data_IF_835461794970
#
_entry.id   IF_835461794970
#
_cell.length_a   1.000
_cell.length_b   1.000
_cell.length_c   1.000
_cell.angle_alpha   90.00
_cell.angle_beta   90.00
_cell.angle_gamma   90.00
#
_symmetry.space_group_name_H-M   'P 1'
#
loop_
_entity.id
_entity.type
_entity.pdbx_description
1 polymer ?
#
# COMPACT_ATOMS: atom_id res chain seq x y z
N UNK A 1 -33.98 15.37 20.89
CA UNK A 1 -33.92 13.87 20.56
C UNK A 1 -32.93 12.76 20.60
N UNK A 2 -32.05 13.21 19.82
CA UNK A 2 -30.75 13.18 19.75
C UNK A 2 -29.55 12.67 20.96
N UNK A 3 -29.41 14.14 21.38
CA UNK A 3 -28.74 14.41 22.92
C UNK A 3 -29.22 13.34 24.08
N UNK A 4 -30.40 13.21 23.82
CA UNK A 4 -31.63 12.52 25.01
C UNK A 4 -30.76 10.61 24.90
N UNK A 5 -30.86 10.35 23.23
CA UNK A 5 -30.81 9.09 23.00
C UNK A 5 -29.28 8.87 23.25
N UNK A 6 -27.97 10.65 22.92
CA UNK A 6 -26.93 9.76 23.28
C UNK A 6 -26.58 9.48 24.67
N UNK A 7 -27.35 10.10 25.99
CA UNK A 7 -27.50 9.92 27.03
C UNK A 7 -27.89 8.96 27.43
N UNK A 8 -28.72 8.38 27.05
CA UNK A 8 -29.47 7.07 27.32
C UNK A 8 -28.50 5.56 26.55
N UNK A 9 -28.15 5.86 26.07
CA UNK A 9 -27.23 4.60 24.64
C UNK A 9 -25.46 4.78 25.58
N UNK A 10 -25.31 6.09 26.05
CA UNK A 10 -23.79 5.84 26.69
C UNK A 10 -22.97 6.38 25.76
N UNK A 11 -23.39 6.28 24.67
CA UNK A 11 -22.79 7.63 23.23
C UNK A 11 -22.16 8.94 23.35
N UNK A 12 -21.17 9.48 23.58
CA UNK A 12 -20.48 10.46 23.50
C UNK A 12 -20.52 11.02 22.17
N UNK A 13 -20.95 11.96 21.93
CA UNK A 13 -21.18 12.86 20.79
C UNK A 13 -20.06 13.61 20.37
N UNK A 14 -19.20 13.50 21.35
CA UNK A 14 -17.34 14.36 21.34
C UNK A 14 -16.82 13.71 22.25
N UNK A 15 -15.26 12.85 21.69
CA UNK A 15 -14.51 12.46 22.65
C UNK A 15 -13.34 13.39 22.55
N UNK A 16 -12.52 13.59 23.44
CA UNK A 16 -11.08 14.58 23.68
C UNK A 16 -10.64 13.49 24.07
N UNK A 17 -8.91 13.46 23.29
CA UNK A 17 -7.70 12.46 23.92
C UNK A 17 -6.68 13.18 24.12
N UNK A 18 -5.91 13.15 25.24
CA UNK A 18 -4.86 13.96 24.92
C UNK A 18 -3.92 13.34 24.85
N UNK A 19 -3.06 12.97 23.64
CA UNK A 19 -2.03 12.61 23.98
C UNK A 19 -0.14 13.21 23.61
N UNK A 20 0.57 12.93 24.39
CA UNK A 20 2.10 13.35 24.50
C UNK A 20 3.00 12.63 23.39
N UNK A 21 3.33 13.45 22.50
CA UNK A 21 4.87 12.64 21.80
C UNK A 21 5.61 13.57 22.33
N UNK A 22 6.89 12.37 22.41
CA UNK A 22 8.08 13.26 22.39
C UNK A 22 9.02 12.82 21.80
N UNK A 23 9.98 13.11 20.51
CA UNK A 23 11.31 12.75 19.98
C UNK A 23 12.40 13.61 19.94
N UNK A 24 13.33 12.80 20.64
CA UNK A 24 14.79 13.32 19.94
C UNK A 24 15.72 12.54 18.98
N UNK A 25 16.19 13.20 18.65
CA UNK A 25 17.33 13.02 16.68
C UNK A 25 18.58 14.03 17.07
N UNK A 26 20.04 13.25 16.91
CA UNK A 26 20.81 13.84 16.53
C UNK A 26 21.15 13.00 15.26
N UNK A 27 21.70 13.94 14.22
CA UNK A 27 22.47 13.76 12.58
C UNK A 27 23.58 14.24 12.64
N UNK A 28 24.44 13.98 11.85
CA UNK A 28 25.54 13.95 11.47
C UNK A 28 25.71 13.71 9.44
N UNK A 29 26.07 14.25 9.17
CA UNK A 29 26.46 14.60 8.07
C UNK A 29 27.38 14.70 6.89
N UNK A 30 28.60 13.98 6.68
CA UNK A 30 29.63 13.99 5.69
C UNK A 30 29.66 14.44 4.32
N UNK A 31 29.89 15.10 3.73
CA UNK A 31 30.55 15.28 1.90
C UNK A 31 31.70 15.40 1.79
N UNK A 32 32.19 14.61 0.51
CA UNK A 32 33.56 15.05 0.23
C UNK A 32 33.39 14.76 -1.13
N UNK A 33 34.27 15.68 -2.01
CA UNK A 33 34.26 15.74 -3.58
C UNK A 33 35.80 15.57 -3.70
N UNK A 34 36.43 14.91 -4.61
CA UNK A 34 37.07 14.75 -5.26
C UNK A 34 37.35 15.49 -6.56
N UNK A 35 38.51 16.34 -6.81
CA UNK A 35 38.32 17.43 -7.93
C UNK A 35 36.79 17.22 -9.02
N UNK A 36 35.53 17.38 -8.43
CA UNK A 36 33.99 17.15 -9.06
C UNK A 36 34.38 16.08 -9.72
N UNK A 37 34.75 14.46 -9.95
CA UNK A 37 34.51 13.28 -10.27
C UNK A 37 34.34 12.61 -9.42
N UNK A 38 34.33 12.63 -7.75
CA UNK A 38 34.23 11.24 -7.35
C UNK A 38 33.44 12.11 -6.03
N UNK A 39 32.45 12.06 -6.14
CA UNK A 39 31.64 12.16 -4.87
C UNK A 39 31.35 11.40 -3.43
N UNK A 40 31.22 11.36 -2.57
CA UNK A 40 30.92 10.35 -1.63
C UNK A 40 30.13 11.30 -0.17
N UNK A 41 29.01 10.64 -0.11
CA UNK A 41 27.91 11.40 1.03
C UNK A 41 27.96 10.06 2.06
N UNK A 42 27.74 10.54 3.33
CA UNK A 42 27.62 9.82 4.49
C UNK A 42 26.57 10.52 5.40
N UNK A 43 25.30 9.60 5.62
CA UNK A 43 24.91 10.35 7.01
C UNK A 43 24.39 9.24 7.75
N UNK A 44 24.93 9.72 9.45
CA UNK A 44 23.94 9.04 10.27
C UNK A 44 23.47 9.94 11.10
N UNK A 45 21.86 9.01 11.27
CA UNK A 45 21.08 9.41 11.99
C UNK A 45 21.07 8.33 13.75
N UNK A 46 20.48 9.12 14.64
CA UNK A 46 19.96 8.05 16.07
C UNK A 46 18.69 9.41 17.00
N UNK A 47 18.12 8.27 16.56
CA UNK A 47 16.35 8.98 17.11
C UNK A 47 15.81 8.23 17.97
N UNK A 48 15.07 8.49 18.74
CA UNK A 48 14.26 8.01 19.87
C UNK A 48 12.83 8.30 20.29
N UNK A 49 11.99 7.76 20.52
CA UNK A 49 10.52 8.58 20.65
C UNK A 49 9.51 7.18 21.78
N UNK A 50 9.09 8.39 22.20
CA UNK A 50 7.82 7.60 23.35
C UNK A 50 7.36 6.73 22.79
N UNK A 51 6.83 6.75 21.89
CA UNK A 51 5.36 5.63 20.92
C UNK A 51 6.14 4.18 20.79
N UNK A 52 7.43 4.24 20.90
CA UNK A 52 7.95 2.72 20.79
C UNK A 52 8.04 2.29 22.13
N UNK A 53 8.65 0.81 22.07
CA UNK A 53 8.34 0.23 23.58
C UNK A 53 9.65 1.29 24.15
N UNK A 54 9.28 0.76 25.30
CA UNK A 54 10.54 1.00 26.35
C UNK A 54 11.68 0.38 26.06
N UNK A 55 11.83 -0.78 25.98
CA UNK A 55 13.22 -1.56 25.63
C UNK A 55 13.98 -0.63 25.12
N UNK A 56 15.55 -0.04 25.72
CA UNK A 56 16.12 0.55 24.74
C UNK A 56 16.24 0.08 23.01
N UNK A 57 16.52 -0.90 22.52
CA UNK A 57 16.56 -1.83 21.37
C UNK A 57 15.63 -1.05 20.40
N UNK A 58 14.45 -1.19 21.40
CA UNK A 58 12.97 -0.54 20.41
C UNK A 58 12.72 1.08 20.35
N UNK A 59 13.05 1.65 21.68
CA UNK A 59 12.85 3.04 21.37
C UNK A 59 14.01 3.61 20.88
N UNK A 60 15.19 3.00 20.69
CA UNK A 60 16.49 4.09 20.02
C UNK A 60 16.85 3.92 19.05
N UNK A 61 17.11 3.98 18.04
CA UNK A 61 17.71 3.58 16.66
C UNK A 61 18.64 4.09 15.91
N UNK A 62 19.64 3.82 15.41
CA UNK A 62 20.32 4.69 14.59
C UNK A 62 20.08 3.79 12.79
N UNK A 63 20.19 5.02 12.29
CA UNK A 63 20.19 4.80 10.83
C UNK A 63 21.17 5.38 10.08
N UNK A 64 21.12 4.98 9.01
CA UNK A 64 22.30 5.72 7.83
C UNK A 64 21.91 5.99 6.35
N UNK A 65 23.14 6.47 6.20
CA UNK A 65 23.18 6.68 4.59
C UNK A 65 24.53 6.77 4.15
N UNK A 66 24.98 6.11 2.95
CA UNK A 66 26.38 6.00 2.76
C UNK A 66 26.23 5.98 0.61
N UNK A 67 26.27 7.09 0.01
CA UNK A 67 26.12 7.05 -1.35
C UNK A 67 27.32 7.97 -1.94
N UNK A 68 27.61 7.38 -3.28
CA UNK A 68 28.70 7.52 -4.20
C UNK A 68 28.02 8.05 -5.24
N UNK A 69 28.98 9.35 -5.86
CA UNK A 69 28.72 9.33 -7.48
C UNK A 69 29.48 10.06 -8.34
N UNK A 70 29.84 9.09 -9.31
CA UNK A 70 31.41 8.95 -10.33
C UNK A 70 30.67 9.66 -11.64
N UNK A 71 31.26 11.17 -11.79
CA UNK A 71 31.14 11.96 -12.55
C UNK A 71 32.23 12.04 -13.88
N UNK A 72 31.70 11.21 -14.81
CA UNK A 72 32.74 10.36 -15.62
C UNK A 72 33.21 11.68 -16.27
N UNK A 73 31.76 12.47 -16.83
CA UNK A 73 31.89 13.88 -17.68
C UNK A 73 33.49 14.54 -17.23
N UNK A 74 33.70 14.82 -15.69
CA UNK A 74 35.12 15.39 -15.80
C UNK A 74 36.29 14.76 -15.80
N UNK A 75 36.34 13.42 -16.17
CA UNK A 75 37.42 12.69 -16.68
C UNK A 75 38.15 13.09 -17.99
N UNK A 76 39.43 13.30 -17.98
CA UNK A 76 40.01 13.55 -19.19
C UNK A 76 39.61 13.20 -20.84
N UNK A 77 39.56 11.65 -20.65
CA UNK A 77 39.29 11.01 -21.39
C UNK A 77 37.68 10.94 -21.86
N UNK A 78 37.19 11.75 -21.07
CA UNK A 78 35.58 11.90 -21.93
C UNK A 78 35.57 13.12 -22.82
N UNK A 79 36.99 14.08 -22.64
CA UNK A 79 36.61 14.96 -23.96
C UNK A 79 36.77 14.85 -25.27
N UNK A 80 37.22 12.93 -25.66
CA UNK A 80 36.77 12.39 -26.70
C UNK A 80 35.52 11.87 -27.28
N UNK A 81 34.94 11.71 -26.10
CA UNK A 81 33.06 11.34 -26.77
C UNK A 81 32.13 12.55 -26.60
N UNK A 82 32.38 14.35 -26.23
CA UNK A 82 32.40 15.49 -26.42
C UNK A 82 32.58 15.60 -27.75
N UNK A 83 31.26 15.88 -28.67
CA UNK A 83 30.27 16.72 -28.05
C UNK A 83 28.79 15.51 -28.43
N UNK A 84 28.92 14.55 -28.29
CA UNK A 84 27.96 13.26 -28.53
C UNK A 84 27.30 13.07 -27.45
N UNK A 85 28.61 13.35 -26.39
CA UNK A 85 28.19 13.16 -24.94
C UNK A 85 28.42 14.34 -23.93
N UNK A 86 27.71 14.90 -23.46
CA UNK A 86 27.32 16.36 -22.56
C UNK A 86 27.61 16.01 -21.06
N UNK A 87 27.29 15.21 -20.88
CA UNK A 87 27.26 14.45 -19.14
C UNK A 87 26.70 13.06 -19.23
N UNK A 88 27.60 12.70 -18.43
CA UNK A 88 27.96 11.35 -17.89
C UNK A 88 27.80 10.88 -16.42
N UNK A 89 27.00 10.80 -15.71
CA UNK A 89 27.19 10.47 -14.16
C UNK A 89 26.86 9.37 -13.58
N UNK A 90 27.45 8.13 -12.85
CA UNK A 90 27.04 7.24 -12.09
C UNK A 90 27.09 7.63 -10.48
N UNK A 91 25.70 6.90 -10.25
CA UNK A 91 25.45 6.81 -8.51
C UNK A 91 25.08 5.69 -8.37
N UNK A 92 25.25 5.69 -7.07
CA UNK A 92 24.80 3.96 -5.88
C UNK A 92 25.09 4.71 -4.90
N UNK A 93 23.69 3.98 -4.34
CA UNK A 93 23.15 4.31 -2.23
C UNK A 93 22.92 3.41 -1.95
N UNK A 94 22.96 3.19 -0.43
CA UNK A 94 22.85 2.22 0.53
C UNK A 94 22.64 2.63 1.65
N UNK A 95 21.64 2.41 2.12
CA UNK A 95 20.75 3.13 3.23
C UNK A 95 19.62 1.95 4.06
N UNK A 96 19.79 2.34 5.39
CA UNK A 96 19.25 2.10 6.69
C UNK A 96 18.05 2.92 7.19
N UNK A 97 17.13 3.00 6.81
CA UNK A 97 15.71 4.02 7.49
C UNK A 97 14.92 3.59 7.94
N UNK A 98 13.84 4.64 8.60
CA UNK A 98 12.90 3.85 10.02
C UNK A 98 11.77 4.37 9.45
N UNK A 99 10.50 4.25 9.78
CA UNK A 99 9.52 5.27 10.17
C UNK A 99 8.84 4.41 11.58
N UNK A 100 8.08 5.26 11.71
CA UNK A 100 7.49 5.38 13.52
C UNK A 100 6.16 4.66 12.81
N UNK A 101 5.54 3.77 12.37
CA UNK A 101 4.52 3.54 11.93
C UNK A 101 3.23 4.38 11.69
N UNK A 102 1.84 3.89 12.04
CA UNK A 102 0.83 4.38 11.63
C UNK A 102 0.39 5.20 12.90
N UNK A 103 -0.04 6.62 12.98
CA UNK A 103 0.54 7.91 14.10
C UNK A 103 -0.11 7.49 14.94
N UNK A 104 -1.37 6.60 15.25
CA UNK A 104 -2.22 6.32 16.55
C UNK A 104 -1.48 4.72 17.60
N UNK A 105 -0.29 4.42 16.68
CA UNK A 105 0.68 3.23 17.35
C UNK A 105 1.28 3.89 18.08
N UNK A 106 1.13 3.93 19.69
CA UNK A 106 1.80 3.60 21.05
C UNK A 106 1.68 2.32 21.08
N UNK A 107 3.09 2.09 21.82
CA UNK A 107 2.84 0.79 22.75
C UNK A 107 3.71 0.63 24.15
N UNK A 108 4.34 2.11 24.39
CA UNK A 108 4.90 2.05 25.41
C UNK A 108 4.98 1.66 26.54
N UNK A 109 3.31 1.78 27.07
CA UNK A 109 2.84 1.25 28.36
C UNK A 109 1.00 0.51 27.87
N UNK A 110 0.58 0.01 28.91
CA UNK A 110 -0.57 -0.31 28.44
C UNK A 110 -1.60 0.61 28.85
N UNK A 111 -2.61 0.83 27.73
CA UNK A 111 -3.22 1.99 27.60
C UNK A 111 -5.03 1.11 28.57
N UNK A 112 -5.04 2.21 29.29
CA UNK A 112 -6.58 2.18 30.41
C UNK A 112 -7.22 3.71 29.73
N UNK A 113 -8.09 2.97 29.33
CA UNK A 113 -9.81 3.54 29.26
C UNK A 113 -10.75 3.57 30.01
N UNK A 114 -11.48 5.05 30.52
CA UNK A 114 -12.65 4.71 31.43
C UNK A 114 -13.73 4.35 30.12
N UNK A 115 -14.51 3.50 30.59
CA UNK A 115 -16.21 3.33 29.96
C UNK A 115 -16.94 3.38 30.72
N UNK A 116 -18.59 3.58 30.30
CA UNK A 116 -19.87 3.31 31.37
C UNK A 116 -20.36 2.02 31.00
N UNK A 117 -20.43 1.10 31.49
CA UNK A 117 -20.95 0.07 31.28
C UNK A 117 -22.29 0.25 31.07
N UNK A 118 -22.91 -0.43 30.25
CA UNK A 118 -24.37 -0.49 29.93
C UNK A 118 -24.94 -1.23 31.41
N UNK A 119 -25.77 0.05 31.71
CA UNK A 119 -26.92 -0.57 32.72
C UNK A 119 -28.28 -0.43 32.56
N UNK A 120 -28.87 -1.88 33.06
CA UNK A 120 -30.82 -1.13 32.63
C UNK A 120 -31.80 -0.20 32.94
N UNK A 121 -31.36 0.78 34.00
CA UNK A 121 -31.72 1.55 34.51
C UNK A 121 -30.48 3.14 34.73
N UNK A 122 -31.22 4.24 34.77
CA UNK A 122 -30.80 5.50 33.87
C UNK A 122 -30.12 5.69 35.71
N UNK A 123 -30.30 5.94 36.47
CA UNK A 123 -30.17 5.93 37.61
C UNK A 123 -29.04 4.78 38.44
N UNK A 124 -28.35 4.01 37.85
CA UNK A 124 -27.80 3.52 38.28
C UNK A 124 -26.61 3.29 37.18
N UNK A 125 -25.36 4.61 37.35
CA UNK A 125 -24.10 4.80 36.50
C UNK A 125 -23.09 4.48 37.40
N UNK A 126 -22.23 3.66 36.55
CA UNK A 126 -20.62 4.04 36.92
C UNK A 126 -20.13 3.71 36.40
N UNK A 127 -18.76 4.46 36.55
CA UNK A 127 -17.60 4.54 35.66
C UNK A 127 -16.87 3.10 35.60
N UNK A 128 -16.70 2.40 34.69
CA UNK A 128 -15.79 1.22 34.32
C UNK A 128 -14.52 1.65 34.19
N UNK A 129 -13.36 0.65 34.73
CA UNK A 129 -12.24 0.91 33.43
C UNK A 129 -11.75 -0.58 32.69
N UNK A 130 -11.51 -0.39 31.55
CA UNK A 130 -10.89 -1.36 30.78
C UNK A 130 -9.81 -1.00 29.93
N UNK A 131 -8.98 -2.12 29.81
CA UNK A 131 -7.77 -2.35 28.87
C UNK A 131 -7.81 -1.98 27.50
N UNK A 132 -7.77 -1.19 26.80
CA UNK A 132 -7.83 -0.84 25.18
C UNK A 132 -6.58 -1.18 24.95
N UNK A 133 -5.61 -1.31 25.06
CA UNK A 133 -4.29 -1.44 24.63
C UNK A 133 -3.34 -2.24 25.34
N UNK A 134 -2.43 -3.25 25.22
CA UNK A 134 -1.52 -3.84 26.35
C UNK A 134 -0.35 -3.89 25.88
N UNK A 135 0.58 -3.15 26.86
CA UNK A 135 1.86 -3.05 26.45
C UNK A 135 2.68 -4.25 25.82
N UNK A 136 3.73 -3.70 24.91
CA UNK A 136 4.56 -3.64 23.58
C UNK A 136 5.79 -3.10 24.09
N UNK A 137 6.91 -3.78 25.12
CA UNK A 137 8.05 -3.36 25.40
C UNK A 137 8.73 -3.69 24.64
N UNK A 138 8.76 -4.16 23.47
CA UNK A 138 9.71 -4.43 22.36
C UNK A 138 9.29 -3.56 21.16
N UNK A 139 8.42 -3.28 21.00
CA UNK A 139 7.52 -2.54 19.14
C UNK A 139 8.64 -1.25 18.97
N UNK A 140 8.96 -1.51 17.76
CA UNK A 140 10.27 -0.74 17.03
C UNK A 140 9.77 -0.31 16.20
N UNK A 141 10.50 0.76 15.05
CA UNK A 141 10.13 1.20 14.18
C UNK A 141 10.03 0.15 12.99
N UNK A 142 9.08 0.24 12.03
CA UNK A 142 9.24 -0.26 10.33
C UNK A 142 10.60 0.29 9.54
N UNK A 143 11.56 -0.86 9.30
CA UNK A 143 13.04 -0.35 9.23
C UNK A 143 13.16 -0.94 7.53
N UNK A 144 13.63 -0.13 6.81
CA UNK A 144 14.18 -0.55 5.46
C UNK A 144 15.62 -0.52 5.31
N UNK A 145 16.02 -1.31 4.46
CA UNK A 145 17.42 -1.30 3.50
C UNK A 145 17.03 -1.17 2.08
N UNK A 146 17.49 -0.19 1.95
CA UNK A 146 17.10 0.54 0.37
C UNK A 146 18.81 0.61 -0.35
N UNK A 147 18.90 -0.43 -1.43
CA UNK A 147 20.29 -0.07 -2.42
C UNK A 147 19.44 0.63 -3.54
N UNK A 148 19.92 1.84 -4.13
CA UNK A 148 20.15 2.26 -5.74
C UNK A 148 21.12 2.06 -6.42
N UNK A 149 20.91 2.02 -7.61
CA UNK A 149 22.14 2.28 -8.55
C UNK A 149 21.11 3.49 -9.20
N UNK A 150 22.03 4.34 -10.39
CA UNK A 150 20.88 5.22 -10.53
C UNK A 150 22.70 5.36 -12.62
N UNK A 151 22.04 6.27 -13.27
CA UNK A 151 23.04 6.74 -14.09
C UNK A 151 22.24 7.98 -14.58
N UNK A 152 22.87 9.20 -14.64
CA UNK A 152 22.29 10.44 -15.78
C UNK A 152 23.42 10.39 -16.62
N UNK A 153 22.44 10.07 -18.05
CA UNK A 153 23.60 10.71 -19.36
C UNK A 153 22.54 11.92 -19.90
N UNK A 154 23.97 12.93 -20.54
CA UNK A 154 23.19 14.03 -21.22
C UNK A 154 24.17 14.10 -22.60
N UNK A 155 23.08 14.16 -23.63
CA UNK A 155 23.50 13.95 -25.33
C UNK A 155 23.31 15.72 -25.90
N UNK A 156 24.26 15.71 -26.69
CA UNK A 156 24.26 17.10 -27.94
C UNK A 156 23.61 18.32 -26.71
N UNK A 157 24.81 18.73 -26.11
CA UNK A 157 24.26 19.87 -25.09
C UNK A 157 23.20 19.92 -23.94
N UNK A 158 23.23 18.83 -24.13
CA UNK A 158 21.94 18.44 -22.65
C UNK A 158 20.71 18.44 -23.59
N UNK A 159 20.44 18.41 -24.76
CA UNK A 159 19.49 18.44 -25.34
C UNK A 159 18.19 17.17 -25.45
N UNK A 160 19.23 16.29 -24.74
CA UNK A 160 18.36 14.80 -24.37
C UNK A 160 18.80 14.47 -23.28
N UNK A 161 18.02 14.44 -22.13
CA UNK A 161 18.62 13.74 -21.18
C UNK A 161 18.30 12.78 -20.87
N UNK A 162 19.01 11.63 -20.32
CA UNK A 162 18.02 10.25 -19.21
C UNK A 162 18.86 9.89 -18.14
N UNK A 163 17.89 10.33 -17.36
CA UNK A 163 18.09 9.67 -15.77
C UNK A 163 17.51 8.40 -15.94
N UNK A 164 18.31 7.15 -15.78
CA UNK A 164 17.78 5.41 -14.89
C UNK A 164 18.13 5.08 -13.81
N UNK A 165 17.53 4.43 -12.90
CA UNK A 165 17.10 4.22 -11.15
C UNK A 165 16.88 2.80 -11.42
N UNK A 166 17.41 2.20 -10.85
CA UNK A 166 16.79 0.48 -9.90
C UNK A 166 17.20 0.50 -8.83
N UNK A 167 16.13 0.25 -8.13
CA UNK A 167 16.29 0.16 -6.93
C UNK A 167 16.05 -1.13 -6.01
N UNK A 168 16.36 -1.63 -4.95
CA UNK A 168 15.60 -2.51 -4.14
C UNK A 168 15.36 -1.85 -2.93
N UNK A 169 14.40 -2.90 -2.07
CA UNK A 169 14.36 -2.37 -0.64
C UNK A 169 13.94 -3.52 0.14
N UNK A 170 14.48 -3.54 1.14
CA UNK A 170 14.23 -4.79 1.81
C UNK A 170 13.91 -4.10 3.26
N UNK A 171 12.07 -4.08 3.65
CA UNK A 171 11.43 -3.71 4.32
C UNK A 171 11.33 -4.77 5.50
N UNK A 172 11.64 -4.15 6.63
CA UNK A 172 11.43 -5.29 7.66
C UNK A 172 11.44 -4.85 9.24
N UNK A 173 10.60 -5.81 9.74
CA UNK A 173 9.44 -5.38 11.44
C UNK A 173 8.55 -4.60 11.05
N UNK A 174 7.64 -4.75 10.30
CA UNK A 174 6.48 -3.92 9.98
C UNK A 174 5.57 -4.04 10.56
N UNK A 175 4.88 -2.93 10.70
CA UNK A 175 3.73 -3.19 12.03
C UNK A 175 2.57 -3.47 11.90
N UNK A 176 1.60 -4.03 12.42
CA UNK A 176 0.62 -4.49 11.82
C UNK A 176 -0.43 -4.94 13.01
N UNK A 177 -1.58 -5.34 13.16
CA UNK A 177 -2.32 -6.04 13.85
C UNK A 177 -1.87 -7.47 14.10
N UNK A 178 -1.72 -8.22 14.99
CA UNK A 178 -2.00 -10.01 15.65
C UNK A 178 -3.00 -10.53 16.54
N UNK A 179 -3.76 -10.84 16.53
CA UNK A 179 -4.31 -11.99 17.21
C UNK A 179 -3.34 -12.54 18.22
N UNK A 180 -3.47 -12.39 19.51
CA UNK A 180 -3.42 -12.82 20.82
C UNK A 180 -3.85 -13.71 21.53
N UNK A 181 -3.36 -14.83 22.23
CA UNK A 181 -4.29 -15.61 23.70
C UNK A 181 -5.17 -15.07 24.09
N UNK A 182 -5.61 -13.80 24.22
CA UNK A 182 -6.89 -13.37 24.72
C UNK A 182 -6.86 -12.97 26.51
N UNK A 183 -5.40 -14.02 26.74
CA UNK A 183 -5.15 -13.55 28.62
C UNK A 183 -4.61 -12.51 28.82
N UNK A 184 -4.75 -11.81 28.19
CA UNK A 184 -3.77 -10.23 28.58
C UNK A 184 -5.19 -9.57 28.20
N UNK A 185 -6.21 -9.76 28.08
CA UNK A 185 -7.34 -8.86 27.73
C UNK A 185 -7.49 -7.89 26.84
N UNK A 186 -6.74 -8.41 25.60
CA UNK A 186 -7.40 -8.01 24.46
C UNK A 186 -7.15 -9.22 23.29
N UNK A 187 -7.94 -9.10 22.04
CA UNK A 187 -7.53 -10.35 21.15
C UNK A 187 -6.87 -10.14 20.46
N UNK A 188 -6.54 -8.46 19.93
CA UNK A 188 -5.65 -8.06 19.05
C UNK A 188 -4.09 -7.38 19.87
N UNK A 189 -3.05 -7.21 19.00
CA UNK A 189 -2.50 -6.13 19.47
C UNK A 189 -1.82 -5.96 18.53
N UNK A 190 -1.31 -4.26 18.30
CA UNK A 190 0.02 -3.42 17.14
C UNK A 190 1.37 -4.54 17.48
N UNK A 191 1.99 -5.20 16.67
CA UNK A 191 3.09 -5.50 16.72
C UNK A 191 3.79 -5.18 15.39
N UNK A 192 5.14 -6.04 15.39
CA UNK A 192 6.36 -5.91 14.30
C UNK A 192 5.75 -7.37 13.79
N UNK A 193 5.63 -7.75 12.64
CA UNK A 193 4.63 -8.57 12.29
C UNK A 193 4.87 -9.22 10.55
N UNK A 194 5.35 -8.38 10.13
CA UNK A 194 5.68 -8.64 8.26
C UNK A 194 7.16 -8.13 7.81
N UNK A 195 7.35 -8.77 7.17
CA UNK A 195 8.52 -8.27 5.87
C UNK A 195 8.20 -8.44 4.68
N UNK A 196 8.97 -7.37 4.05
CA UNK A 196 8.38 -6.89 2.43
C UNK A 196 9.77 -6.68 1.89
N UNK A 197 9.90 -7.83 0.67
CA UNK A 197 10.93 -7.15 -0.31
C UNK A 197 10.00 -6.27 -1.36
N UNK A 198 10.88 -4.68 -2.00
CA UNK A 198 10.29 -4.23 -3.87
C UNK A 198 11.45 -4.01 -4.26
N UNK A 199 11.18 -4.01 -5.60
CA UNK A 199 12.36 -3.40 -6.72
C UNK A 199 11.45 -2.73 -7.63
N UNK A 200 12.06 -1.86 -8.27
CA UNK A 200 12.13 -1.44 -9.47
C UNK A 200 12.99 -0.74 -10.30
N UNK A 201 12.33 -0.26 -11.40
CA UNK A 201 13.32 0.48 -12.48
C UNK A 201 12.35 2.20 -12.53
N UNK A 202 12.97 2.93 -12.72
CA UNK A 202 12.26 4.59 -13.10
C UNK A 202 13.51 4.63 -13.87
N UNK A 203 12.22 5.61 -14.99
CA UNK A 203 13.95 6.23 -15.68
C UNK A 203 13.20 7.64 -16.44
N UNK A 204 13.58 8.57 -16.26
CA UNK A 204 13.00 9.84 -17.03
C UNK A 204 13.99 10.51 -18.08
N UNK A 205 13.01 10.58 -19.20
CA UNK A 205 13.51 11.49 -20.32
C UNK A 205 13.05 12.70 -20.45
N UNK A 206 14.37 13.81 -20.93
CA UNK A 206 13.69 14.86 -21.21
C UNK A 206 14.83 15.58 -22.47
N UNK A 207 13.44 16.18 -22.68
CA UNK A 207 14.44 16.67 -24.20
C UNK A 207 13.57 18.06 -24.57
N UNK A 208 14.74 18.89 -24.93
CA UNK A 208 14.47 20.03 -25.64
C UNK A 208 14.68 19.88 -27.22
N UNK A 209 13.40 19.36 -27.64
CA UNK A 209 13.15 19.39 -29.24
C UNK A 209 13.34 20.61 -29.71
N UNK A 210 12.29 21.81 -29.86
CA UNK A 210 13.22 22.78 -30.93
C UNK A 210 12.82 23.55 -29.35
N UNK A 211 14.21 24.44 -29.99
CA UNK A 211 14.57 26.20 -29.05
C UNK A 211 15.31 26.58 -29.96
N UNK A 212 14.40 27.78 -30.54
CA UNK A 212 14.10 29.32 -31.08
C UNK A 212 13.81 30.27 -30.33
N UNK A 213 14.10 31.39 -30.98
CA UNK A 213 13.99 32.91 -30.71
C UNK A 213 12.38 32.76 -30.16
N UNK A 214 10.88 32.73 -31.21
CA UNK A 214 10.37 32.29 -31.40
C UNK A 214 9.28 31.34 -30.93
N UNK A 215 9.64 30.40 -30.99
CA UNK A 215 8.93 28.79 -30.31
C UNK A 215 10.32 27.95 -29.75
N UNK A 216 9.89 27.77 -28.40
CA UNK A 216 9.98 26.44 -27.72
C UNK A 216 9.59 25.24 -27.62
N UNK A 217 10.00 23.94 -27.52
CA UNK A 217 9.23 22.61 -27.08
C UNK A 217 10.30 21.83 -26.40
N UNK A 218 9.56 21.54 -25.02
CA UNK A 218 9.99 20.57 -24.17
C UNK A 218 9.18 19.15 -24.07
N UNK A 219 9.81 18.38 -23.88
CA UNK A 219 8.90 17.42 -23.53
C UNK A 219 9.73 16.52 -22.25
N UNK A 220 8.88 15.99 -21.18
CA UNK A 220 9.29 15.42 -20.14
C UNK A 220 8.22 14.07 -20.23
N UNK A 221 9.13 12.97 -19.97
CA UNK A 221 8.51 11.42 -20.09
C UNK A 221 9.52 10.71 -19.15
N UNK A 222 8.18 10.43 -17.82
CA UNK A 222 8.54 9.35 -16.67
C UNK A 222 7.82 8.43 -16.93
N UNK A 223 8.70 7.13 -16.41
CA UNK A 223 8.04 5.61 -16.30
C UNK A 223 8.97 5.08 -14.99
N UNK A 224 7.97 4.51 -14.54
CA UNK A 224 8.41 3.49 -13.00
C UNK A 224 7.61 2.49 -13.11
N UNK A 225 8.50 0.97 -12.84
CA UNK A 225 8.19 0.04 -12.89
C UNK A 225 8.24 -0.42 -11.23
N UNK A 226 7.31 -1.13 -10.56
CA UNK A 226 7.51 -1.28 -8.95
C UNK A 226 6.84 -2.76 -8.85
N UNK A 227 7.48 -3.80 -8.23
CA UNK A 227 6.61 -4.73 -7.62
C UNK A 227 7.46 -4.90 -6.10
N UNK A 228 6.39 -5.32 -5.25
CA UNK A 228 6.31 -5.59 -4.04
C UNK A 228 5.76 -7.18 -3.88
N UNK A 229 6.71 -7.63 -2.50
CA UNK A 229 6.20 -8.95 -2.69
C UNK A 229 6.04 -8.99 -0.34
N UNK A 230 5.22 -9.43 -0.03
CA UNK A 230 5.21 -9.85 1.28
C UNK A 230 6.03 -11.37 1.39
N UNK A 231 6.92 -11.14 1.94
CA UNK A 231 7.65 -12.16 2.12
C UNK A 231 7.84 -13.10 3.49
N UNK A 232 7.45 -12.23 4.99
CA UNK A 232 7.25 -13.15 6.00
C UNK A 232 5.84 -12.23 6.25
N UNK A 233 4.86 -13.08 7.14
CA UNK A 233 3.42 -12.66 7.75
C UNK A 233 3.28 -13.02 9.22
N UNK A 234 3.21 -13.12 9.60
CA UNK A 234 2.48 -13.66 11.43
C UNK A 234 0.85 -12.97 11.50
N UNK A 235 0.91 -12.42 10.82
CA UNK A 235 -1.09 -12.17 10.97
C UNK A 235 -1.45 -13.11 10.22
N UNK A 236 -2.49 -13.67 10.59
CA UNK A 236 -3.28 -14.92 10.12
C UNK A 236 -4.44 -14.00 9.12
N UNK A 237 -4.31 -13.96 7.40
CA UNK A 237 -5.33 -13.40 6.45
C UNK A 237 -6.41 -14.35 6.32
N UNK A 238 -7.97 -13.43 6.54
CA UNK A 238 -9.08 -14.48 6.29
C UNK A 238 -9.50 -14.38 4.64
N UNK A 239 -10.15 -15.81 4.22
CA UNK A 239 -10.67 -15.58 3.17
C UNK A 239 -11.25 -14.65 2.79
N UNK A 240 -11.96 -13.68 3.11
CA UNK A 240 -12.70 -12.06 3.35
C UNK A 240 -12.01 -11.01 2.77
N UNK A 241 -10.78 -11.24 3.65
CA UNK A 241 -9.90 -10.09 3.16
C UNK A 241 -9.24 -9.86 1.81
N UNK A 242 -9.26 -11.13 1.51
CA UNK A 242 -8.18 -11.48 0.15
C UNK A 242 -9.41 -11.22 -1.05
N UNK A 243 -10.56 -12.12 -0.74
CA UNK A 243 -11.55 -11.78 -2.36
C UNK A 243 -11.86 -10.61 -1.59
N UNK A 244 -11.78 -9.43 -0.95
CA UNK A 244 -12.43 -7.93 -1.09
C UNK A 244 -12.27 -7.35 -2.02
N UNK A 245 -12.60 -6.35 -2.23
CA UNK A 245 -12.07 -5.37 -3.63
C UNK A 245 -11.43 -4.52 -3.58
N UNK A 246 -10.68 -4.68 -2.42
CA UNK A 246 -9.22 -3.94 -1.49
C UNK A 246 -8.52 -4.63 -1.89
N UNK A 247 -8.04 -5.62 -2.20
CA UNK A 247 -6.56 -6.54 -2.51
C UNK A 247 -6.47 -6.97 -0.61
N UNK A 248 -5.70 -7.87 0.21
CA UNK A 248 -5.27 -7.74 1.13
C UNK A 248 -3.57 -8.40 1.22
N UNK A 249 -3.30 -8.61 2.40
CA UNK A 249 -1.69 -9.08 2.29
C UNK A 249 -1.52 -10.49 2.36
N UNK A 250 -0.64 -11.42 1.59
CA UNK A 250 -0.15 -12.69 1.98
C UNK A 250 0.96 -12.95 1.30
N UNK A 251 1.96 -14.17 2.50
CA UNK A 251 2.92 -14.25 1.60
C UNK A 251 2.92 -15.01 0.50
N UNK A 252 4.14 -14.38 0.14
CA UNK A 252 4.54 -15.02 -1.56
C UNK A 252 3.66 -13.67 -2.58
N UNK A 253 2.86 -12.97 -2.30
CA UNK A 253 2.03 -12.25 -3.27
C UNK A 253 1.94 -10.50 -2.56
N UNK A 254 1.43 -9.60 -4.00
CA UNK A 254 2.15 -8.10 -3.04
C UNK A 254 0.79 -7.65 -1.86
N UNK A 255 1.43 -6.89 -1.27
CA UNK A 255 0.80 -6.06 0.04
C UNK A 255 -0.39 -6.44 -0.11
N UNK A 256 -1.30 -5.63 -1.64
CA UNK A 256 -2.31 -5.74 -1.68
C UNK A 256 -3.02 -6.60 -3.04
N UNK A 257 -2.26 -7.85 -3.08
CA UNK A 257 -3.06 -8.83 -3.66
C UNK A 257 -4.59 -9.23 -3.68
N UNK A 258 -4.86 -9.24 -4.69
CA UNK A 258 -6.53 -9.48 -5.02
C UNK A 258 -6.51 -11.06 -5.53
N UNK A 259 -7.24 -11.84 -4.55
CA UNK A 259 -7.94 -13.15 -5.14
C UNK A 259 -9.29 -13.46 -5.27
N UNK A 260 -9.84 -14.32 -5.71
CA UNK A 260 -11.29 -14.47 -6.40
C UNK A 260 -11.33 -16.17 -5.53
N UNK A 261 -12.30 -16.48 -5.29
CA UNK A 261 -12.86 -17.62 -5.35
C UNK A 261 -13.15 -18.62 -6.50
N UNK A 262 -12.83 -19.30 -7.13
CA UNK A 262 -12.59 -19.99 -8.42
C UNK A 262 -14.73 -20.11 -8.49
N UNK A 263 -15.21 -19.48 -9.64
CA UNK A 263 -16.20 -19.97 -9.92
C UNK A 263 -16.74 -20.95 -11.04
N UNK A 264 -17.27 -21.70 -10.51
CA UNK A 264 -17.69 -22.94 -11.21
C UNK A 264 -18.67 -22.76 -12.18
N UNK A 265 -19.43 -21.59 -12.43
CA UNK A 265 -20.70 -21.52 -13.24
C UNK A 265 -21.74 -21.27 -12.60
N UNK A 266 -23.25 -21.35 -13.11
CA UNK A 266 -24.18 -21.22 -12.31
C UNK A 266 -24.24 -22.77 -12.03
N UNK A 267 -25.47 -23.79 -11.72
CA UNK A 267 -26.47 -25.18 -11.32
C UNK A 267 -27.90 -24.90 -12.09
N UNK A 268 -28.34 -25.49 -12.58
CA UNK A 268 -29.54 -25.75 -13.58
C UNK A 268 -30.69 -25.15 -12.63
N UNK A 269 -30.84 -24.17 -11.72
CA UNK A 269 -31.47 -23.25 -11.29
C UNK A 269 -30.89 -21.87 -10.96
N UNK A 270 -29.71 -21.45 -11.64
CA UNK A 270 -29.03 -20.40 -12.17
C UNK A 270 -28.63 -19.75 -10.65
N UNK A 271 -28.27 -20.55 -9.72
CA UNK A 271 -27.80 -20.37 -8.48
C UNK A 271 -26.03 -20.71 -8.21
N UNK A 272 -25.26 -19.37 -8.12
CA UNK A 272 -23.73 -19.20 -8.50
C UNK A 272 -23.18 -20.55 -7.49
N UNK A 273 -22.50 -21.24 -8.30
CA UNK A 273 -21.38 -22.55 -7.83
C UNK A 273 -19.99 -21.98 -7.45
N UNK A 274 -19.05 -22.37 -6.86
CA UNK A 274 -18.01 -22.10 -6.15
C UNK A 274 -17.15 -23.48 -6.09
N UNK A 275 -15.94 -23.41 -6.68
CA UNK A 275 -15.07 -24.57 -6.30
C UNK A 275 -14.13 -24.47 -5.12
N UNK A 276 -14.24 -24.82 -4.19
CA UNK A 276 -13.88 -25.05 -3.25
C UNK A 276 -12.80 -26.00 -2.84
N UNK A 277 -11.61 -25.94 -3.08
CA UNK A 277 -11.01 -26.99 -2.84
C UNK A 277 -10.71 -28.74 -3.61
N UNK A 278 -11.44 -28.38 -5.22
CA UNK A 278 -12.04 -29.22 -5.77
C UNK A 278 -13.47 -30.24 -5.32
N UNK A 279 -14.24 -29.14 -4.21
CA UNK A 279 -15.50 -29.40 -4.11
C UNK A 279 -16.14 -28.30 -4.66
N UNK A 280 -17.40 -28.49 -5.47
CA UNK A 280 -18.70 -27.84 -5.80
C UNK A 280 -19.23 -27.36 -5.01
N UNK A 281 -19.73 -25.97 -4.48
CA UNK A 281 -20.91 -25.68 -3.69
C UNK A 281 -21.27 -24.62 -3.68
N UNK A 282 -22.29 -24.06 -3.55
CA UNK A 282 -23.15 -22.73 -3.11
C UNK A 282 -22.95 -22.22 -1.94
N UNK A 283 -22.92 -23.61 -1.02
CA UNK A 283 -22.92 -23.40 0.37
C UNK A 283 -22.13 -23.79 1.43
N UNK A 284 -22.18 -23.82 2.65
CA UNK A 284 -20.72 -24.13 3.39
C UNK A 284 -18.94 -23.30 3.01
N UNK A 285 -19.29 -22.20 2.48
CA UNK A 285 -17.94 -21.28 2.28
C UNK A 285 -18.19 -20.76 3.52
N UNK A 286 -16.59 -21.29 3.51
CA UNK A 286 -16.02 -20.32 5.42
C UNK A 286 -14.94 -19.30 5.43
N UNK A 287 -16.08 -18.02 5.00
CA UNK A 287 -15.38 -16.93 4.61
C UNK A 287 -14.30 -16.35 5.79
N UNK A 288 -14.08 -17.31 7.01
CA UNK A 288 -13.33 -16.86 8.03
C UNK A 288 -12.65 -18.16 7.82
N UNK A 289 -11.94 -18.76 7.05
CA UNK A 289 -10.86 -19.48 6.71
C UNK A 289 -9.39 -18.85 6.85
N UNK A 290 -8.30 -19.30 7.64
CA UNK A 290 -7.21 -18.84 7.11
C UNK A 290 -6.16 -19.50 6.93
N UNK A 291 -6.54 -21.15 6.66
CA UNK A 291 -5.41 -21.68 6.75
C UNK A 291 -5.22 -22.44 5.38
N UNK A 292 -6.69 -22.99 4.89
CA UNK A 292 -6.72 -23.73 3.65
C UNK A 292 -7.30 -22.48 2.61
N UNK A 293 -6.14 -21.45 2.11
CA UNK A 293 -7.01 -20.82 1.27
C UNK A 293 -5.77 -21.07 -0.30
N UNK A 294 -5.55 -22.20 -0.48
CA UNK A 294 -4.42 -22.37 -1.74
C UNK A 294 -5.50 -22.21 -3.32
N UNK A 295 -6.43 -22.72 -2.77
CA UNK A 295 -7.52 -23.05 -3.83
C UNK A 295 -7.75 -21.76 -4.31
N UNK A 296 -7.69 -20.31 -3.71
CA UNK A 296 -8.17 -19.38 -4.11
C UNK A 296 -7.53 -18.54 -5.27
N UNK A 297 -7.78 -18.12 -6.38
CA UNK A 297 -7.28 -17.79 -7.51
C UNK A 297 -6.84 -15.98 -7.10
N UNK A 298 -5.35 -16.01 -7.04
CA UNK A 298 -4.99 -14.89 -7.61
C UNK A 298 -4.92 -14.05 -9.13
N UNK A 299 -5.80 -13.00 -8.74
CA UNK A 299 -5.98 -12.32 -9.62
C UNK A 299 -5.15 -10.95 -10.66
N UNK A 300 -4.14 -10.43 -9.44
CA UNK A 300 -3.11 -9.87 -9.37
C UNK A 300 -3.06 -8.44 -8.32
N UNK A 301 -2.27 -7.57 -8.34
CA UNK A 301 -2.29 -6.26 -7.40
C UNK A 301 -3.33 -5.55 -7.89
N UNK A 302 -3.50 -4.77 -6.43
CA UNK A 302 -4.47 -3.68 -6.91
C UNK A 302 -3.90 -2.64 -6.95
N UNK A 303 -3.07 -2.66 -6.05
CA UNK A 303 -1.78 -1.03 -6.58
C UNK A 303 -1.26 -0.82 -8.02
N UNK A 304 -1.14 -0.21 -8.93
CA UNK A 304 -0.43 -0.02 -10.00
C UNK A 304 1.38 -0.34 -10.43
N UNK A 305 1.44 -1.26 -11.10
CA UNK A 305 2.58 -2.07 -10.55
C UNK A 305 3.61 -0.96 -12.55
N UNK A 306 2.70 -0.46 -12.84
CA UNK A 306 3.81 0.63 -13.92
C UNK A 306 2.64 1.85 -13.52
N UNK A 307 3.57 3.02 -13.23
CA UNK A 307 3.00 3.94 -13.65
C UNK A 307 4.41 5.57 -14.25
N UNK A 308 3.50 6.61 -14.79
CA UNK A 308 4.41 7.37 -15.15
C UNK A 308 3.37 8.93 -15.57
N UNK A 309 4.26 9.36 -16.65
CA UNK A 309 4.29 10.85 -17.01
C UNK A 309 4.53 11.28 -18.37
N UNK A 310 3.41 11.94 -19.21
CA UNK A 310 4.28 12.67 -20.29
C UNK A 310 3.45 13.81 -20.49
N UNK A 311 4.78 14.54 -20.02
CA UNK A 311 4.65 16.44 -20.20
C UNK A 311 5.15 16.90 -21.86
N UNK A 312 4.54 17.93 -22.11
CA UNK A 312 4.85 18.59 -23.39
C UNK A 312 4.59 20.32 -22.57
N UNK A 313 6.17 21.48 -22.76
CA UNK A 313 5.72 22.41 -23.03
C UNK A 313 6.40 23.06 -24.18
N UNK A 314 4.88 23.59 -24.97
CA UNK A 314 5.03 24.45 -25.97
C UNK A 314 5.22 26.31 -25.39
N UNK A 315 5.79 26.79 -25.92
CA UNK A 315 6.20 28.32 -26.02
C UNK A 315 6.18 29.05 -27.63
N UNK A 316 5.34 29.64 -28.01
CA UNK A 316 5.41 30.60 -28.77
C UNK A 316 4.78 31.98 -28.66
N UNK A 317 5.96 33.42 -29.22
CA UNK A 317 5.76 34.38 -28.73
C UNK A 317 5.33 35.14 -27.73
N UNK A 318 5.15 34.79 -25.96
CA UNK A 318 5.09 34.93 -24.73
C UNK A 318 3.59 33.90 -24.11
N UNK A 319 2.93 33.62 -25.64
CA UNK A 319 1.83 32.07 -25.01
C UNK A 319 2.71 30.75 -24.47
N UNK A 320 2.23 30.37 -23.75
CA UNK A 320 2.74 28.80 -23.23
C UNK A 320 1.86 27.85 -23.05
N UNK A 321 1.85 27.04 -23.62
CA UNK A 321 0.84 25.24 -23.33
C UNK A 321 1.19 24.62 -22.83
N UNK A 322 1.12 24.26 -21.60
CA UNK A 322 1.26 22.96 -21.27
C UNK A 322 0.48 21.38 -21.88
N UNK A 323 0.54 20.46 -22.16
CA UNK A 323 -0.38 19.31 -22.15
C UNK A 323 0.63 18.43 -21.22
N UNK A 324 -0.17 17.71 -19.85
CA UNK A 324 0.55 16.87 -19.25
C UNK A 324 -0.41 15.73 -19.13
N UNK A 325 -0.02 14.56 -19.25
CA UNK A 325 -0.85 13.53 -19.18
C UNK A 325 -0.23 12.51 -18.12
N UNK A 326 -0.72 11.65 -17.04
CA UNK A 326 -0.33 11.12 -16.44
C UNK A 326 -1.61 9.71 -16.68
N UNK A 327 -0.34 8.57 -16.55
CA UNK A 327 -0.78 7.19 -16.68
C UNK A 327 -0.38 5.82 -15.55
N UNK A 328 -1.11 4.74 -15.20
CA UNK A 328 -1.26 3.91 -13.93
C UNK A 328 -1.83 2.58 -15.24
N UNK A 329 -0.60 1.47 -14.50
CA UNK A 329 -1.59 0.17 -15.45
C UNK A 329 -0.64 -1.05 -14.67
N UNK A 330 -1.07 -2.00 -15.01
CA UNK A 330 -0.38 -3.30 -14.20
C UNK A 330 -1.75 -3.50 -13.39
N UNK A 331 -2.26 -3.07 -12.72
CA UNK A 331 -3.31 -3.68 -11.64
C UNK A 331 -4.74 -3.80 -12.15
N UNK A 332 -5.23 -4.95 -11.12
CA UNK A 332 -6.87 -5.45 -11.19
C UNK A 332 -7.44 -4.92 -10.39
N UNK A 333 -9.06 -4.37 -10.88
CA UNK A 333 -9.89 -3.66 -9.72
C UNK A 333 -11.29 -4.82 -9.80
N UNK A 334 -11.80 -4.82 -8.66
CA UNK A 334 -12.73 -5.85 -8.49
C UNK A 334 -14.17 -4.76 -8.89
N UNK A 335 -14.76 -5.04 -9.80
CA UNK A 335 -15.97 -4.42 -10.24
C UNK A 335 -16.81 -4.72 -8.87
N UNK A 336 -17.48 -3.52 -8.43
CA UNK A 336 -18.79 -3.30 -7.77
C UNK A 336 -19.66 -4.35 -7.59
N UNK A 337 -19.76 -4.74 -6.71
CA UNK A 337 -20.99 -5.97 -6.40
C UNK A 337 -22.58 -4.81 -7.28
N UNK A 338 -22.59 -5.98 -8.27
CA UNK A 338 -23.88 -5.09 -9.25
C UNK A 338 -25.47 -6.31 -8.44
N UNK A 339 -25.04 -7.54 -7.98
CA UNK A 339 -25.53 -8.53 -7.07
C UNK A 339 -26.12 -8.26 -6.01
N UNK A 340 -27.33 -8.45 -5.34
CA UNK A 340 -27.62 -8.29 -4.19
C UNK A 340 -28.62 -9.98 -4.26
N UNK A 341 -28.35 -10.68 -3.02
CA UNK A 341 -29.32 -11.82 -3.05
C UNK A 341 -30.88 -11.43 -3.00
N UNK A 342 -30.90 -10.73 -2.32
CA UNK A 342 -32.76 -9.99 -2.40
C UNK A 342 -32.91 -8.79 -2.81
N UNK A 343 -34.02 -8.21 -3.80
CA UNK A 343 -34.64 -6.94 -4.36
C UNK A 343 -35.59 -6.88 -3.70
N UNK A 344 -35.90 -5.45 -3.71
CA UNK A 344 -37.21 -4.95 -3.29
C UNK A 344 -37.69 -4.36 -4.44
N UNK A 345 -39.24 -3.97 -4.92
CA UNK A 345 -40.01 -3.52 -5.56
C UNK A 345 -39.89 -2.29 -6.58
N UNK A 346 -38.85 -1.75 -5.13
CA UNK A 346 -38.14 -0.43 -5.67
C UNK A 346 -36.67 -0.40 -5.84
N UNK A 347 -36.34 -1.35 -6.17
CA UNK A 347 -34.67 -1.80 -6.39
C UNK A 347 -34.57 -1.35 -7.83
N UNK A 348 -33.80 -0.28 -8.18
CA UNK A 348 -33.38 -0.43 -9.94
C UNK A 348 -32.20 -1.20 -9.86
N UNK A 349 -32.29 -2.00 -10.79
CA UNK A 349 -31.37 -3.33 -10.96
C UNK A 349 -30.34 -2.98 -12.14
N UNK A 350 -29.60 -3.63 -12.34
CA UNK A 350 -28.51 -3.54 -13.21
C UNK A 350 -28.51 -3.66 -14.43
N UNK A 351 -27.90 -3.29 -15.45
CA UNK A 351 -28.10 -3.53 -16.75
C UNK A 351 -28.15 -5.33 -17.52
N UNK A 352 -27.24 -5.45 -16.71
CA UNK A 352 -26.38 -6.78 -16.52
C UNK A 352 -27.99 -7.84 -16.30
N UNK A 353 -28.71 -7.68 -15.36
CA UNK A 353 -29.82 -8.78 -15.10
C UNK A 353 -30.85 -8.70 -17.12
N UNK A 354 -30.12 -8.08 -17.84
CA UNK A 354 -30.54 -8.29 -18.80
C UNK A 354 -30.74 -9.55 -19.45
N UNK A 355 -29.45 -10.09 -19.27
CA UNK A 355 -28.94 -11.59 -19.80
C UNK A 355 -28.93 -12.58 -18.45
N UNK A 356 -29.71 -12.56 -17.24
CA UNK A 356 -29.39 -13.34 -16.28
C UNK A 356 -30.26 -14.82 -16.76
N UNK A 357 -29.81 -15.33 -15.81
CA UNK A 357 -30.53 -16.75 -15.95
C UNK A 357 -32.03 -16.91 -15.50
N UNK A 358 -32.50 -16.85 -16.57
CA UNK A 358 -34.64 -17.47 -16.22
C UNK A 358 -34.61 -19.33 -16.77
N UNK A 359 -34.49 -19.91 -17.09
CA UNK A 359 -34.76 -21.08 -17.52
C UNK A 359 -33.54 -22.02 -17.84
N UNK A 360 -33.56 -23.32 -17.25
CA UNK A 360 -33.04 -24.42 -17.37
C UNK A 360 -32.00 -24.86 -18.71
N UNK A 361 -30.79 -24.54 -18.37
CA UNK A 361 -30.15 -24.69 -19.98
C UNK A 361 -29.53 -22.87 -20.41
N UNK A 362 -29.83 -22.00 -19.49
CA UNK A 362 -29.30 -20.37 -20.18
C UNK A 362 -28.07 -20.80 -18.78
N UNK A 363 -27.65 -21.74 -17.76
CA UNK A 363 -26.05 -21.67 -17.08
C UNK A 363 -24.97 -21.94 -18.32
N UNK A 364 -25.19 -22.61 -19.66
CA UNK A 364 -24.33 -22.67 -20.33
C UNK A 364 -24.17 -21.35 -21.60
N UNK A 365 -25.04 -20.59 -21.28
CA UNK A 365 -24.61 -19.16 -22.16
C UNK A 365 -24.95 -17.77 -21.35
N UNK A 366 -24.79 -17.92 -19.69
CA UNK A 366 -24.87 -16.99 -18.98
C UNK A 366 -24.06 -17.21 -17.83
N UNK A 367 -23.49 -16.62 -17.19
CA UNK A 367 -22.76 -16.23 -15.99
C UNK A 367 -23.58 -15.37 -15.14
N UNK A 368 -24.94 -14.82 -15.25
CA UNK A 368 -25.33 -14.03 -14.53
C UNK A 368 -26.41 -14.37 -13.53
N UNK A 369 -26.55 -14.91 -12.67
CA UNK A 369 -26.93 -15.36 -12.07
C UNK A 369 -29.10 -15.60 -11.60
N UNK A 370 -29.71 -16.03 -11.86
CA UNK A 370 -31.37 -15.79 -11.11
C UNK A 370 -31.07 -14.71 -9.72
N UNK A 371 -32.58 -14.65 -9.68
CA UNK A 371 -33.02 -14.18 -8.27
C UNK A 371 -33.65 -15.47 -7.68
N UNK A 372 -32.51 -15.52 -6.79
CA UNK A 372 -33.29 -16.54 -5.80
C UNK A 372 -34.47 -15.97 -5.23
N UNK A 373 -35.47 -17.22 -5.37
CA UNK A 373 -36.81 -17.03 -4.39
C UNK A 373 -36.72 -17.42 -2.98
N UNK A 374 -37.56 -16.93 -2.39
CA UNK A 374 -37.87 -17.00 -0.75
C UNK A 374 -37.38 -17.98 0.03
N UNK A 375 -37.73 -19.72 -0.67
CA UNK A 375 -37.87 -20.88 -0.02
C UNK A 375 -36.20 -21.05 -0.56
N UNK A 376 -35.46 -20.91 -2.00
CA UNK A 376 -34.11 -21.20 -1.97
C UNK A 376 -33.14 -20.58 -1.50
N UNK A 377 -33.68 -19.57 -0.65
CA UNK A 377 -32.88 -18.91 0.73
C UNK A 377 -32.62 -19.06 2.07
N UNK A 378 -34.22 -19.72 2.07
CA UNK A 378 -34.03 -20.04 3.59
C UNK A 378 -33.72 -21.76 3.36
N UNK A 379 -33.72 -22.78 2.58
CA UNK A 379 -33.01 -23.63 2.36
C UNK A 379 -31.29 -23.58 2.17
#
# INVERSE_FOLDING_TARGET
>A
QYFKKGIETGEKYYSMGHTRYRSVATFANATYSYDGRYTLNGTFRYEGTNRMGRSRSARWLPTWNLSAAWNVHEEKFFQSLQPTLSNLTFKASYSLTADRGPADVTNSQAIIKSYSPYRPFTDIQETGLHIVDLENSELTYEKKHELNIGVDVGFINNRINLSADWYTRNNYDLIGLIPTQGVGGTIYKYANVATMKSHGIEFTLSTSNIKTKDFSWNSDFIFSHAKNEVTDLRGRTRMMELVSGNGFAREGYPVRGLFSIPFAGLDEKGIPMFDINGNITSTDINFQEREKLDYLKYEGPTDPTITGSFGNVFAYKGFKLNVFMTYSFGNVVRLNPYFNYKYSDLSAMPREFKNRWTLSGDEAKTNIPAILSNPQYEA
#
